data_IF_316731484731
#
_entry.id   IF_316731484731
#
_cell.length_a   1.000
_cell.length_b   1.000
_cell.length_c   1.000
_cell.angle_alpha   90.00
_cell.angle_beta   90.00
_cell.angle_gamma   90.00
#
_symmetry.space_group_name_H-M   'P 1'
#
loop_
_entity.id
_entity.type
_entity.pdbx_description
1 polymer ?
#
# COMPACT_ATOMS: atom_id res chain seq x y z
N UNK A 1 28.63 22.54 -45.95
CA UNK A 1 27.02 22.08 -45.36
C UNK A 1 26.63 20.90 -45.03
N UNK A 2 26.50 20.77 -43.74
CA UNK A 2 26.58 19.01 -42.98
C UNK A 2 25.00 19.28 -42.77
N UNK A 3 24.32 18.09 -43.79
CA UNK A 3 22.72 17.84 -43.42
C UNK A 3 22.48 17.48 -41.95
N UNK A 4 22.22 18.16 -41.02
CA UNK A 4 21.41 17.80 -39.45
C UNK A 4 20.44 16.31 -39.70
N UNK A 5 20.54 15.80 -39.41
CA UNK A 5 19.59 14.24 -38.95
C UNK A 5 19.01 14.73 -37.66
N UNK A 6 17.61 14.72 -37.15
CA UNK A 6 16.73 15.29 -36.18
C UNK A 6 16.87 13.47 -35.50
N UNK A 7 17.36 12.86 -34.80
CA UNK A 7 16.98 11.95 -34.13
C UNK A 7 15.62 12.85 -33.39
N UNK A 8 14.17 11.64 -33.16
CA UNK A 8 13.29 11.53 -32.82
C UNK A 8 13.41 10.70 -31.38
N UNK A 9 13.61 11.59 -30.21
CA UNK A 9 13.63 11.06 -29.41
C UNK A 9 12.01 10.15 -29.12
N UNK A 10 12.47 8.67 -28.48
CA UNK A 10 11.17 7.83 -28.26
C UNK A 10 10.39 8.15 -26.95
N UNK A 11 9.62 7.69 -27.25
CA UNK A 11 8.80 8.18 -25.77
C UNK A 11 9.07 6.89 -24.82
N UNK A 12 8.91 7.57 -23.41
CA UNK A 12 9.50 7.41 -21.70
C UNK A 12 8.99 6.11 -21.72
N UNK A 13 8.85 5.30 -21.03
CA UNK A 13 8.68 4.20 -20.31
C UNK A 13 7.51 4.77 -19.09
N UNK A 14 6.73 4.10 -18.67
CA UNK A 14 6.20 4.16 -17.48
C UNK A 14 5.04 5.27 -17.18
N UNK A 15 3.98 5.65 -18.05
CA UNK A 15 2.74 5.76 -17.82
C UNK A 15 1.87 4.26 -17.42
N UNK A 16 2.19 3.88 -16.11
CA UNK A 16 1.61 2.33 -15.77
C UNK A 16 0.24 2.78 -15.35
N UNK A 17 -0.84 2.18 -16.13
CA UNK A 17 -2.31 1.98 -16.32
C UNK A 17 -2.45 0.77 -15.48
N UNK A 18 -2.30 1.46 -14.38
CA UNK A 18 -3.14 0.27 -12.94
C UNK A 18 -4.94 -0.13 -13.33
N UNK A 19 -4.96 -1.45 -13.46
CA UNK A 19 -6.08 -2.17 -13.62
C UNK A 19 -7.00 -2.06 -12.45
N UNK A 20 -8.33 -1.37 -13.22
CA UNK A 20 -9.28 -1.49 -12.29
C UNK A 20 -9.63 -2.89 -12.09
N UNK A 21 -9.79 -2.95 -10.50
CA UNK A 21 -10.79 -5.06 -10.06
C UNK A 21 -11.69 -4.01 -9.29
N UNK A 22 -13.22 -4.63 -9.72
CA UNK A 22 -14.78 -4.17 -8.90
C UNK A 22 -15.30 -5.38 -8.56
N UNK A 23 -15.46 -5.11 -7.10
CA UNK A 23 -15.94 -6.46 -6.17
C UNK A 23 -17.13 -6.12 -5.90
N UNK A 24 -18.58 -6.96 -5.68
CA UNK A 24 -19.68 -6.45 -5.56
C UNK A 24 -20.27 -5.62 -4.33
N UNK A 25 -21.26 -4.59 -4.50
CA UNK A 25 -21.86 -4.19 -4.03
C UNK A 25 -21.30 -2.96 -2.59
N UNK A 26 -20.03 -2.62 -3.26
CA UNK A 26 -19.34 -1.29 -3.13
C UNK A 26 -17.91 -1.04 -3.91
N UNK A 27 -18.58 -0.05 -5.05
CA UNK A 27 -17.51 -0.83 -6.15
C UNK A 27 -16.39 0.83 -5.38
N UNK A 28 -15.40 0.11 -5.11
CA UNK A 28 -14.27 0.49 -4.57
C UNK A 28 -13.09 0.49 -5.93
N UNK A 29 -12.20 0.78 -6.42
CA UNK A 29 -10.81 1.20 -6.90
C UNK A 29 -9.69 1.24 -6.58
N UNK A 30 -8.64 0.58 -7.24
CA UNK A 30 -7.37 0.38 -6.30
C UNK A 30 -6.40 1.17 -7.48
N UNK A 31 -5.83 2.58 -7.28
CA UNK A 31 -4.72 3.23 -8.28
C UNK A 31 -3.48 3.80 -6.85
N UNK A 32 -2.75 4.18 -7.66
CA UNK A 32 -1.49 4.93 -7.15
C UNK A 32 -1.99 6.12 -6.25
N UNK A 33 -1.50 6.74 -5.35
CA UNK A 33 -1.68 7.04 -4.76
C UNK A 33 -1.50 8.86 -5.35
N UNK A 34 -2.70 9.83 -5.12
CA UNK A 34 -2.54 11.48 -5.39
C UNK A 34 -2.45 12.16 -4.16
N UNK A 35 -1.84 13.30 -4.72
CA UNK A 35 -1.58 14.23 -3.56
C UNK A 35 -3.00 15.10 -2.53
N UNK A 36 -4.67 14.85 -3.37
CA UNK A 36 -5.37 14.97 -3.15
C UNK A 36 -5.79 13.80 -1.84
N UNK A 37 -5.11 12.84 -2.26
CA UNK A 37 -5.77 11.76 -1.47
C UNK A 37 -5.07 11.66 0.30
N UNK A 38 -3.80 12.13 0.27
CA UNK A 38 -3.07 12.82 1.45
C UNK A 38 -4.00 12.90 2.80
N UNK A 39 -4.77 13.65 2.35
CA UNK A 39 -5.42 14.13 4.21
C UNK A 39 -6.54 12.79 4.07
N UNK A 40 -7.04 12.37 3.41
CA UNK A 40 -7.87 11.05 3.49
C UNK A 40 -7.08 9.59 4.17
N UNK A 41 -6.07 9.92 3.58
CA UNK A 41 -4.75 8.55 4.12
C UNK A 41 -4.31 9.01 5.20
N UNK A 42 -4.03 10.06 5.44
CA UNK A 42 -3.51 10.51 6.79
C UNK A 42 -4.28 10.02 8.55
N UNK A 43 -5.66 10.07 7.81
CA UNK A 43 -7.01 9.58 8.62
C UNK A 43 -7.01 8.09 9.16
N UNK A 44 -7.61 7.53 7.44
CA UNK A 44 -7.51 5.92 7.40
C UNK A 44 -6.10 5.58 8.17
N UNK A 45 -4.67 6.14 7.87
CA UNK A 45 -3.55 4.93 8.80
C UNK A 45 -3.66 5.87 10.49
N UNK A 46 -3.90 7.02 10.40
CA UNK A 46 -4.14 7.43 12.15
C UNK A 46 -5.38 6.38 13.27
N UNK A 47 -6.12 6.28 12.15
CA UNK A 47 -7.42 5.46 12.90
C UNK A 47 -6.82 4.34 13.13
N UNK A 48 -6.17 3.30 11.85
CA UNK A 48 -5.74 2.36 11.97
C UNK A 48 -4.59 1.63 12.82
N UNK A 49 -4.23 2.22 13.16
CA UNK A 49 -2.66 1.99 13.68
C UNK A 49 -2.73 2.29 15.29
N UNK A 50 -3.30 3.95 15.67
CA UNK A 50 -3.49 4.16 16.78
C UNK A 50 -4.85 4.46 17.41
N UNK A 51 -5.01 3.88 18.46
CA UNK A 51 -6.45 3.58 19.50
C UNK A 51 -6.38 5.02 19.25
N UNK A 52 -8.15 5.74 19.19
CA UNK A 52 -8.66 6.59 20.09
C UNK A 52 -9.23 7.27 21.23
N UNK A 53 -8.96 6.52 22.18
CA UNK A 53 -9.01 6.47 22.82
C UNK A 53 -8.21 6.64 24.25
N UNK A 54 -8.55 7.82 25.37
CA UNK A 54 -7.98 8.41 26.05
C UNK A 54 -7.64 9.42 26.46
N UNK A 55 -6.55 10.09 26.58
CA UNK A 55 -5.46 10.70 26.61
C UNK A 55 -4.36 11.35 25.31
N UNK A 56 -4.40 9.71 24.61
CA UNK A 56 -3.89 9.51 23.28
C UNK A 56 -4.51 10.14 22.33
N UNK A 57 -5.94 10.61 22.21
CA UNK A 57 -6.90 11.74 21.52
C UNK A 57 -6.58 12.38 21.00
N UNK A 58 -5.84 13.54 22.37
CA UNK A 58 -5.60 15.02 22.09
C UNK A 58 -4.38 15.08 21.00
N UNK A 59 -3.43 14.17 21.20
CA UNK A 59 -2.04 13.64 20.42
C UNK A 59 -2.92 13.45 18.82
N UNK A 60 -4.14 13.13 18.33
CA UNK A 60 -4.48 12.54 17.20
C UNK A 60 -4.65 13.32 16.15
N UNK A 61 -4.21 14.82 16.37
CA UNK A 61 -3.98 15.94 14.95
C UNK A 61 -2.48 16.02 14.43
N UNK A 62 -2.02 16.23 15.57
CA UNK A 62 -0.72 16.08 15.28
C UNK A 62 0.46 14.52 14.54
N UNK A 63 -0.14 13.69 15.33
CA UNK A 63 -0.15 12.70 14.75
C UNK A 63 -0.15 12.30 13.02
N UNK A 64 -1.52 12.93 13.04
CA UNK A 64 -2.43 12.64 11.43
C UNK A 64 -1.57 13.82 10.31
N UNK A 65 -1.06 15.00 11.28
CA UNK A 65 -0.24 15.87 10.46
C UNK A 65 1.19 15.51 10.29
N UNK A 66 2.15 14.56 10.89
CA UNK A 66 3.24 13.65 11.15
C UNK A 66 2.89 12.89 9.94
N UNK A 67 1.73 11.81 9.42
CA UNK A 67 1.73 11.54 8.80
C UNK A 67 1.10 11.29 7.08
N UNK A 68 0.78 12.98 7.85
CA UNK A 68 0.96 13.72 5.85
C UNK A 68 1.74 14.39 5.80
N UNK A 69 2.33 14.84 6.75
CA UNK A 69 4.37 15.27 6.19
C UNK A 69 4.99 14.42 5.55
N UNK A 70 5.24 12.82 6.21
CA UNK A 70 6.00 11.87 5.61
C UNK A 70 5.56 10.92 4.77
N UNK A 71 3.93 11.03 4.33
CA UNK A 71 3.63 10.37 2.83
C UNK A 71 4.13 11.63 1.63
N UNK A 72 3.49 12.83 1.97
CA UNK A 72 3.95 13.90 1.19
C UNK A 72 4.91 13.89 0.73
N UNK A 73 6.40 13.98 1.71
CA UNK A 73 7.76 14.01 1.41
C UNK A 73 8.17 12.86 0.82
N UNK A 74 7.79 11.71 0.86
CA UNK A 74 8.10 10.19 -0.11
C UNK A 74 7.74 9.62 -1.21
N UNK A 75 6.21 10.67 -1.50
CA UNK A 75 5.33 10.74 -3.13
C UNK A 75 6.17 12.03 -3.24
N UNK A 76 6.70 13.06 -3.17
CA UNK A 76 7.62 13.98 -3.77
C UNK A 76 9.22 13.48 -3.73
N UNK A 77 9.82 12.42 -3.07
CA UNK A 77 10.75 12.29 -3.29
C UNK A 77 10.54 11.16 -4.77
N UNK A 78 9.74 10.11 -4.48
CA UNK A 78 9.12 9.52 -5.42
C UNK A 78 9.04 10.20 -6.79
N UNK A 79 7.88 11.10 -6.97
CA UNK A 79 7.82 11.56 -8.17
C UNK A 79 8.70 12.63 -8.93
N UNK A 80 10.01 13.00 -7.88
CA UNK A 80 11.30 13.67 -8.46
C UNK A 80 12.16 12.25 -8.91
N UNK A 81 12.02 11.41 -9.40
CA UNK A 81 12.98 9.92 -9.45
C UNK A 81 14.09 9.94 -8.63
N UNK A 82 13.63 10.21 -7.36
CA UNK A 82 14.82 9.73 -6.64
C UNK A 82 15.24 8.56 -5.64
N UNK A 83 13.54 8.10 -5.91
CA UNK A 83 13.47 6.95 -5.25
C UNK A 83 13.57 5.69 -6.63
N UNK A 84 14.59 4.80 -6.54
CA UNK A 84 14.77 3.24 -7.44
C UNK A 84 13.21 2.90 -7.83
N UNK A 85 13.19 2.75 -6.08
CA UNK A 85 11.58 1.47 -6.56
C UNK A 85 10.56 1.85 -4.91
N UNK A 86 9.77 2.75 -5.38
CA UNK A 86 9.21 3.20 -4.62
C UNK A 86 7.34 2.97 -4.82
N UNK A 87 6.44 2.78 -4.30
CA UNK A 87 5.05 2.61 -4.96
C UNK A 87 4.14 3.02 -3.78
N UNK A 88 2.84 3.96 -3.78
CA UNK A 88 2.02 3.55 -2.66
C UNK A 88 0.62 3.76 -3.34
N UNK A 89 0.16 2.75 -2.77
CA UNK A 89 -1.54 2.61 -3.60
C UNK A 89 -2.93 2.65 -2.38
N UNK A 90 -4.16 3.51 -2.75
CA UNK A 90 -5.04 3.54 -2.42
C UNK A 90 -5.88 3.15 -3.34
N UNK A 91 -6.88 2.04 -1.77
CA UNK A 91 -8.29 1.93 -2.18
C UNK A 91 -9.06 3.16 -1.89
N UNK A 92 -10.25 3.37 -3.49
CA UNK A 92 -11.03 4.25 -3.15
C UNK A 92 -12.24 3.97 -3.77
N UNK A 93 -13.27 4.54 -2.33
CA UNK A 93 -14.96 3.97 -2.68
C UNK A 93 -15.15 5.05 -3.93
N UNK A 94 -16.22 4.73 -5.23
CA UNK A 94 -16.56 5.29 -5.90
C UNK A 94 -17.80 6.26 -4.73
N UNK A 95 -18.17 7.32 -4.61
CA UNK A 95 -19.53 7.63 -4.13
C UNK A 95 -20.72 7.82 -5.15
N UNK A 96 -21.61 7.32 -5.23
CA UNK A 96 -22.60 7.90 -5.54
C UNK A 96 -23.05 8.98 -4.59
N UNK A 97 -23.77 10.12 -5.12
CA UNK A 97 -23.67 11.41 -4.26
C UNK A 97 -25.43 11.01 -2.73
N UNK A 98 -25.92 9.55 -3.16
CA UNK A 98 -26.97 9.49 -1.98
C UNK A 98 -25.83 8.92 -0.72
N UNK A 99 -25.09 8.28 -0.84
CA UNK A 99 -24.38 7.70 0.31
C UNK A 99 -23.32 8.53 1.12
N UNK A 100 -23.21 9.61 0.17
CA UNK A 100 -21.96 10.42 1.21
C UNK A 100 -22.94 11.62 1.98
N UNK A 101 -24.49 11.58 2.08
CA UNK A 101 -25.19 12.36 2.51
C UNK A 101 -25.95 11.36 3.86
N UNK A 102 -25.58 9.95 3.70
CA UNK A 102 -26.21 9.00 5.12
C UNK A 102 -25.43 9.21 5.69
N UNK A 103 -24.32 9.03 5.55
CA UNK A 103 -22.92 8.78 6.58
C UNK A 103 -22.47 10.01 7.22
N UNK A 104 -22.46 11.13 7.11
CA UNK A 104 -21.99 12.73 7.29
C UNK A 104 -22.80 13.26 8.45
N UNK A 105 -23.94 12.70 9.01
CA UNK A 105 -24.62 12.84 9.77
C UNK A 105 -24.04 11.90 11.41
N UNK A 106 -23.75 10.74 11.10
CA UNK A 106 -23.88 9.78 12.17
C UNK A 106 -22.67 9.16 12.83
N UNK A 107 -21.62 10.27 12.66
CA UNK A 107 -20.23 10.18 12.95
C UNK A 107 -19.24 11.43 13.60
N UNK A 108 -20.15 12.69 14.20
CA UNK A 108 -19.80 13.75 14.80
C UNK A 108 -18.19 14.22 15.26
N UNK A 109 -17.93 14.17 13.99
CA UNK A 109 -16.28 14.74 13.63
C UNK A 109 -16.40 16.25 12.89
N UNK A 110 -16.52 17.57 12.63
CA UNK A 110 -15.99 18.12 12.18
C UNK A 110 -14.56 17.91 11.11
N UNK A 111 -14.67 17.31 10.15
CA UNK A 111 -13.81 17.23 8.81
C UNK A 111 -13.67 18.49 8.61
N UNK A 112 -12.68 18.95 9.10
CA UNK A 112 -12.07 20.29 9.08
C UNK A 112 -11.41 20.36 7.69
N UNK A 113 -11.97 20.68 6.34
CA UNK A 113 -11.98 21.14 4.96
C UNK A 113 -11.75 20.09 4.10
N UNK A 114 -12.54 18.49 4.40
CA UNK A 114 -12.73 17.67 2.94
C UNK A 114 -13.75 18.90 1.74
N UNK A 115 -12.48 19.40 0.99
CA UNK A 115 -12.98 19.34 -0.07
C UNK A 115 -14.04 18.35 -0.94
N UNK A 116 -14.95 18.33 -1.14
CA UNK A 116 -15.62 17.05 -2.40
C UNK A 116 -15.10 16.56 -3.13
N UNK A 117 -14.47 15.73 -3.15
CA UNK A 117 -13.72 14.50 -3.60
C UNK A 117 -14.87 12.96 -4.09
N UNK A 118 -15.04 12.80 -4.92
CA UNK A 118 -16.17 12.13 -4.86
C UNK A 118 -15.28 10.36 -4.47
N UNK A 119 -13.97 10.58 -4.61
CA UNK A 119 -13.11 9.90 -4.51
C UNK A 119 -12.85 10.25 -3.07
N UNK A 120 -13.64 8.83 -2.17
CA UNK A 120 -13.52 8.63 -0.99
C UNK A 120 -12.43 7.63 -0.39
N UNK A 121 -10.74 7.89 -0.06
CA UNK A 121 -9.48 6.89 0.02
C UNK A 121 -10.37 6.10 1.46
N UNK A 122 -10.27 4.49 1.77
CA UNK A 122 -10.76 3.80 2.17
C UNK A 122 -9.81 2.58 2.28
N UNK A 123 -8.33 2.83 1.78
CA UNK A 123 -7.63 1.87 2.47
C UNK A 123 -5.93 2.17 1.60
N UNK A 124 -5.16 1.75 2.51
CA UNK A 124 -3.92 2.15 1.67
C UNK A 124 -3.05 0.75 1.78
N UNK A 125 -1.71 0.66 0.80
CA UNK A 125 -0.82 -0.34 0.89
C UNK A 125 0.55 0.87 0.61
N UNK A 126 1.61 0.29 1.23
CA UNK A 126 2.94 1.22 0.51
C UNK A 126 4.06 0.23 0.46
N UNK A 127 5.00 -0.14 -0.99
CA UNK A 127 5.71 -0.71 -1.09
C UNK A 127 7.01 0.02 -1.34
N UNK A 128 8.43 -0.64 -0.57
CA UNK A 128 8.97 0.37 -0.77
C UNK A 128 10.36 -0.25 -0.88
N UNK A 129 11.74 -0.03 -1.55
CA UNK A 129 12.60 -1.11 -1.37
C UNK A 129 13.39 -0.60 -0.10
N UNK A 130 14.48 -1.01 0.62
CA UNK A 130 15.19 -1.20 1.30
C UNK A 130 16.48 -1.69 1.28
N UNK A 131 17.15 -1.57 1.85
CA UNK A 131 19.04 -2.04 1.86
C UNK A 131 19.27 -2.00 2.98
N UNK A 132 19.75 -3.70 3.35
CA UNK A 132 20.33 -3.98 5.01
C UNK A 132 21.43 -2.67 5.24
N UNK A 133 21.52 -2.00 6.27
CA UNK A 133 22.68 -1.36 6.29
C UNK A 133 23.82 -2.65 7.06
N UNK A 134 24.08 -3.42 6.45
CA UNK A 134 25.77 -4.15 6.69
C UNK A 134 26.36 -2.86 6.04
N UNK A 135 27.87 -2.52 6.62
CA UNK A 135 28.78 -2.31 6.38
C UNK A 135 29.52 -2.53 5.22
N UNK A 136 28.90 -2.38 4.14
CA UNK A 136 29.17 -3.82 2.68
C UNK A 136 28.72 -3.07 1.82
N UNK A 137 30.03 -2.80 0.61
CA UNK A 137 29.46 -1.72 -0.70
C UNK A 137 28.14 -2.86 -1.41
N UNK A 138 27.58 -4.14 -1.15
CA UNK A 138 26.50 -4.62 -1.77
C UNK A 138 25.51 -5.29 -0.98
N UNK A 139 25.24 -4.18 0.55
CA UNK A 139 24.17 -4.89 0.80
C UNK A 139 22.89 -4.86 -0.11
N UNK A 140 22.23 -6.62 0.32
CA UNK A 140 20.92 -6.63 -0.63
C UNK A 140 20.05 -5.86 -0.75
N UNK A 141 19.54 -5.54 -1.91
CA UNK A 141 18.58 -4.50 -1.81
C UNK A 141 17.30 -5.95 -1.79
N UNK A 142 15.96 -5.32 -1.22
CA UNK A 142 14.56 -5.72 -0.90
C UNK A 142 13.54 -5.00 -0.83
N UNK A 143 12.70 -5.62 -0.94
CA UNK A 143 11.10 -5.11 -1.18
C UNK A 143 10.22 -5.22 0.12
N UNK A 144 9.99 -4.07 0.44
CA UNK A 144 9.19 -3.64 2.12
C UNK A 144 7.81 -3.61 1.87
N UNK A 145 6.92 -4.45 2.49
CA UNK A 145 5.49 -3.55 2.81
C UNK A 145 5.21 -2.78 3.41
N UNK A 146 4.58 -1.26 3.72
CA UNK A 146 4.34 -0.99 5.14
C UNK A 146 3.22 -0.38 4.73
N UNK A 147 2.50 0.29 5.90
CA UNK A 147 1.28 1.12 6.01
C UNK A 147 0.17 0.63 5.23
N UNK A 148 -0.12 -1.08 5.51
CA UNK A 148 -1.19 -1.52 4.84
C UNK A 148 -2.43 -1.37 6.02
N UNK A 149 -3.56 -0.46 5.46
CA UNK A 149 -4.61 -0.07 6.63
C UNK A 149 -6.03 -0.23 5.51
N UNK A 150 -6.68 -0.63 6.12
CA UNK A 150 -8.39 -0.36 5.73
C UNK A 150 -8.99 0.05 6.76
N UNK A 151 -9.84 1.41 6.23
CA UNK A 151 -10.79 1.81 7.11
C UNK A 151 -11.78 0.94 7.95
N UNK A 152 -12.39 0.81 9.21
CA UNK A 152 -12.93 0.22 9.76
C UNK A 152 -14.24 -0.49 9.21
N UNK A 153 -15.29 0.28 8.93
CA UNK A 153 -16.54 0.23 8.10
C UNK A 153 -16.18 -0.66 6.62
N UNK A 154 -15.20 -1.00 6.18
CA UNK A 154 -14.76 -1.18 4.66
C UNK A 154 -13.80 -2.61 5.28
N UNK A 155 -13.42 -3.35 6.03
CA UNK A 155 -12.73 -4.09 6.50
C UNK A 155 -13.54 -5.55 6.05
N UNK A 156 -12.93 -6.85 5.77
CA UNK A 156 -13.36 -8.03 5.66
C UNK A 156 -13.83 -7.87 4.38
N UNK A 157 -14.04 -7.09 3.24
CA UNK A 157 -14.22 -7.44 2.04
C UNK A 157 -13.49 -7.26 1.40
N UNK A 158 -12.27 -8.15 1.32
CA UNK A 158 -11.40 -8.54 0.35
C UNK A 158 -9.94 -7.07 0.01
N UNK A 159 -10.33 -6.16 0.27
CA UNK A 159 -9.45 -4.67 0.30
C UNK A 159 -8.17 -4.68 0.40
N UNK A 160 -7.96 -5.30 1.44
CA UNK A 160 -6.50 -5.54 1.32
C UNK A 160 -5.85 -6.62 0.79
N UNK A 161 -6.11 -7.57 0.76
CA UNK A 161 -5.94 -8.88 -0.07
C UNK A 161 -5.73 -8.62 -1.67
N UNK A 162 -6.57 -7.70 -2.44
CA UNK A 162 -6.36 -7.07 -3.93
C UNK A 162 -5.14 -5.77 -3.55
N UNK A 163 -4.84 -5.38 -2.36
CA UNK A 163 -3.93 -4.48 -2.20
C UNK A 163 -2.39 -5.09 -2.18
N UNK A 164 -2.58 -6.22 -1.85
CA UNK A 164 -1.57 -7.09 -1.23
C UNK A 164 -1.44 -7.43 -2.88
N UNK A 165 -2.09 -8.03 -3.55
CA UNK A 165 -2.01 -8.58 -4.76
C UNK A 165 -1.52 -7.81 -5.51
N UNK A 166 -1.76 -6.45 -5.40
CA UNK A 166 -1.09 -4.99 -6.48
C UNK A 166 0.20 -5.18 -6.35
N UNK A 167 0.79 -5.31 -4.92
CA UNK A 167 1.86 -4.98 -4.43
C UNK A 167 2.97 -6.51 -5.15
N UNK A 168 2.48 -7.21 -5.06
CA UNK A 168 2.96 -8.71 -6.06
C UNK A 168 3.01 -8.34 -7.12
N UNK A 169 2.07 -7.64 -7.81
CA UNK A 169 3.17 -7.10 -9.50
C UNK A 169 3.53 -6.38 -9.65
N UNK A 170 3.54 -5.26 -8.94
CA UNK A 170 4.23 -4.07 -8.73
C UNK A 170 6.16 -4.70 -8.26
N UNK A 171 6.27 -5.61 -7.30
CA UNK A 171 7.23 -6.04 -7.25
C UNK A 171 8.03 -6.78 -8.20
N UNK A 172 7.20 -7.79 -9.36
CA UNK A 172 7.55 -8.99 -10.30
C UNK A 172 7.87 -7.61 -11.40
N UNK A 173 7.25 -6.72 -11.38
CA UNK A 173 7.81 -5.37 -12.59
C UNK A 173 8.71 -5.10 -12.39
N UNK A 174 9.15 -4.72 -10.99
CA UNK A 174 10.38 -4.20 -10.90
C UNK A 174 11.72 -5.10 -10.42
N UNK A 175 11.35 -6.44 -10.80
CA UNK A 175 12.14 -7.86 -11.12
C UNK A 175 12.47 -8.15 -10.35
N UNK A 176 12.13 -7.98 -8.58
CA UNK A 176 11.88 -8.61 -7.16
C UNK A 176 11.08 -10.45 -7.32
N UNK A 177 11.64 -11.17 -6.46
CA UNK A 177 11.00 -12.17 -5.94
C UNK A 177 10.45 -12.85 -4.70
N UNK A 178 11.07 -11.04 -4.03
CA UNK A 178 11.42 -11.77 -2.95
C UNK A 178 10.73 -10.28 -1.76
N UNK A 179 9.16 -10.26 -1.47
CA UNK A 179 8.58 -9.37 -0.29
C UNK A 179 8.71 -9.61 0.96
N UNK A 180 8.50 -8.83 1.93
CA UNK A 180 8.77 -8.69 3.47
C UNK A 180 8.29 -7.79 4.00
N UNK A 181 7.26 -8.12 4.91
CA UNK A 181 6.50 -7.31 6.36
C UNK A 181 6.72 -7.63 7.38
N UNK A 182 6.08 -6.47 8.26
CA UNK A 182 6.34 -7.24 9.99
C UNK A 182 5.06 -6.79 10.20
N UNK A 183 4.64 -7.77 11.11
CA UNK A 183 3.32 -7.87 11.98
C UNK A 183 3.46 -8.37 13.51
N UNK A 184 2.60 -7.37 14.23
CA UNK A 184 2.53 -8.05 15.54
C UNK A 184 2.08 -9.69 16.17
N UNK A 185 2.57 -10.07 16.80
CA UNK A 185 2.22 -11.50 17.13
C UNK A 185 0.86 -11.51 17.87
N UNK A 186 0.32 -10.13 18.56
CA UNK A 186 -1.10 -10.32 18.96
C UNK A 186 -2.30 -9.83 17.68
N UNK A 187 -1.41 -9.37 16.69
CA UNK A 187 -2.22 -8.91 15.54
C UNK A 187 -2.90 -10.10 15.09
N UNK A 188 -3.77 -10.79 15.39
CA UNK A 188 -4.60 -12.37 14.81
C UNK A 188 -5.18 -12.03 13.28
N UNK A 189 -6.18 -10.68 13.09
CA UNK A 189 -6.32 -10.15 12.21
C UNK A 189 -5.63 -10.38 10.55
N UNK A 190 -4.13 -9.66 11.44
CA UNK A 190 -3.28 -9.19 9.80
C UNK A 190 -2.49 -10.61 9.78
N UNK A 191 -2.16 -10.85 10.74
CA UNK A 191 -1.48 -12.54 10.42
C UNK A 191 -2.55 -13.80 9.76
N UNK A 192 -3.53 -13.66 10.03
CA UNK A 192 -4.24 -14.85 9.11
C UNK A 192 -5.01 -14.45 7.87
N UNK A 193 -4.52 -12.54 7.69
CA UNK A 193 -4.57 -12.26 6.48
C UNK A 193 -3.13 -12.53 5.29
N UNK A 194 -2.36 -12.18 6.20
CA UNK A 194 -0.96 -12.36 5.49
C UNK A 194 -0.51 -14.25 5.29
N UNK A 195 -1.00 -14.95 6.38
CA UNK A 195 -0.91 -16.59 5.73
C UNK A 195 -1.81 -16.76 4.56
N UNK A 196 -3.03 -16.11 4.60
CA UNK A 196 -4.11 -16.25 3.36
C UNK A 196 -3.21 -15.47 2.00
N UNK A 197 -2.62 -14.68 1.95
CA UNK A 197 -2.09 -14.54 1.13
C UNK A 197 -0.96 -15.07 0.27
N UNK A 198 -0.32 -15.92 0.79
CA UNK A 198 1.03 -16.39 1.05
C UNK A 198 2.09 -16.07 1.50
N UNK A 199 2.32 -15.10 2.80
CA UNK A 199 3.27 -15.47 3.40
C UNK A 199 3.66 -15.94 4.62
N UNK A 200 5.01 -16.51 4.62
CA UNK A 200 5.32 -17.27 6.12
C UNK A 200 6.21 -16.77 6.85
N UNK A 201 6.40 -17.05 8.13
CA UNK A 201 6.98 -16.56 9.11
C UNK A 201 8.41 -17.09 8.90
N UNK A 202 9.26 -15.83 9.13
CA UNK A 202 10.95 -15.89 8.52
C UNK A 202 11.57 -15.77 9.76
N UNK A 203 11.53 -14.79 10.50
CA UNK A 203 12.10 -14.16 11.91
C UNK A 203 10.64 -13.82 13.38
N UNK A 204 10.88 -14.08 14.01
CA UNK A 204 10.27 -13.43 14.99
C UNK A 204 11.37 -12.26 16.12
N UNK A 205 11.40 -11.14 15.72
CA UNK A 205 12.24 -10.01 16.55
C UNK A 205 12.26 -10.52 17.76
N UNK A 206 13.10 -11.05 18.83
CA UNK A 206 13.67 -11.13 20.06
C UNK A 206 14.38 -9.94 20.92
N UNK A 207 13.73 -9.07 20.74
CA UNK A 207 13.99 -7.40 21.53
C UNK A 207 14.19 -8.22 22.92
N UNK A 208 15.33 -7.97 23.84
CA UNK A 208 15.75 -8.32 24.98
C UNK A 208 14.45 -7.40 26.14
N UNK A 209 14.43 -5.89 25.41
CA UNK A 209 13.78 -5.23 25.97
C UNK A 209 12.36 -5.09 26.12
N UNK A 210 11.98 -5.88 25.11
CA UNK A 210 10.21 -6.23 24.31
C UNK A 210 9.64 -7.13 25.50
N UNK A 211 10.99 -8.37 25.67
CA UNK A 211 10.70 -9.13 27.31
C UNK A 211 10.30 -8.45 28.79
N UNK A 212 11.38 -7.25 28.60
CA UNK A 212 11.28 -6.85 29.75
C UNK A 212 9.78 -5.59 30.12
N UNK A 213 9.53 -5.37 29.20
CA UNK A 213 8.02 -4.13 28.66
C UNK A 213 6.63 -4.89 28.45
N UNK A 214 6.27 -6.27 28.46
CA UNK A 214 5.53 -7.04 28.50
C UNK A 214 4.98 -6.83 26.56
N UNK A 215 5.64 -5.78 25.71
CA UNK A 215 5.16 -5.78 24.04
C UNK A 215 5.08 -7.05 23.61
N UNK A 216 3.90 -7.07 22.52
CA UNK A 216 4.08 -8.12 21.62
C UNK A 216 4.99 -8.00 20.39
N UNK A 217 5.63 -9.23 20.76
CA UNK A 217 6.63 -9.75 19.53
C UNK A 217 6.44 -8.98 18.16
N UNK A 218 7.40 -8.39 17.18
CA UNK A 218 7.43 -8.58 15.74
C UNK A 218 7.92 -9.36 15.29
N UNK A 219 6.89 -9.83 14.46
CA UNK A 219 7.21 -10.80 13.50
C UNK A 219 7.50 -10.72 11.89
N UNK A 220 8.59 -10.95 11.41
CA UNK A 220 9.58 -10.55 10.04
C UNK A 220 8.79 -11.85 9.21
N UNK A 221 7.82 -11.71 8.45
CA UNK A 221 7.36 -12.53 7.37
C UNK A 221 7.83 -12.22 6.02
N UNK A 222 7.41 -12.87 4.80
CA UNK A 222 8.40 -12.91 3.99
C UNK A 222 7.55 -14.07 2.73
N UNK A 223 7.33 -13.45 1.75
CA UNK A 223 6.83 -14.25 0.59
C UNK A 223 7.74 -14.22 -0.47
N UNK A 224 7.82 -15.31 -1.34
CA UNK A 224 8.50 -15.66 -2.43
C UNK A 224 7.64 -15.32 -3.45
N UNK A 225 7.28 -14.99 -4.57
CA UNK A 225 6.68 -14.34 -5.76
C UNK A 225 7.15 -15.20 -7.01
N UNK A 226 6.13 -16.14 -7.82
CA UNK A 226 6.77 -16.82 -8.61
C UNK A 226 6.06 -15.80 -10.57
N UNK A 227 6.43 -15.19 -11.41
CA UNK A 227 5.88 -15.34 -12.87
C UNK A 227 5.11 -16.77 -12.40
N UNK A 228 3.95 -16.98 -12.60
CA UNK A 228 3.04 -17.96 -13.08
C UNK A 228 2.95 -17.63 -15.26
N UNK A 229 3.35 -18.69 -15.65
CA UNK A 229 3.50 -18.50 -16.64
C UNK A 229 2.24 -18.82 -17.49
N UNK A 230 1.47 -18.20 -17.63
CA UNK A 230 -0.43 -18.52 -17.84
C UNK A 230 -0.25 -18.45 -19.24
N UNK A 231 0.86 -19.63 -20.12
CA UNK A 231 0.57 -20.02 -21.18
C UNK A 231 -0.61 -21.12 -21.11
N UNK A 232 -1.80 -20.74 -21.36
CA UNK A 232 -2.99 -21.45 -22.31
C UNK A 232 -2.65 -21.66 -23.72
N UNK A 233 -1.43 -22.60 -23.60
CA UNK A 233 -1.31 -23.51 -25.62
C UNK A 233 -2.97 -23.76 -25.45
N UNK A 234 -4.06 -23.18 -25.76
CA UNK A 234 -4.62 -23.63 -26.41
C UNK A 234 -5.03 -23.33 -27.91
N UNK A 235 -4.12 -24.00 -28.58
CA UNK A 235 -4.02 -24.87 -30.05
C UNK A 235 -4.46 -26.12 -30.33
N UNK A 236 -5.27 -26.62 -30.15
CA UNK A 236 -6.32 -28.15 -30.35
C UNK A 236 -7.15 -27.44 -31.82
N UNK A 237 -6.11 -27.58 -32.79
CA UNK A 237 -7.45 -27.49 -33.91
C UNK A 237 -6.50 -27.13 -35.38
N UNK A 238 -6.05 -27.72 -36.26
CA UNK A 238 -6.63 -28.28 -37.11
C UNK A 238 -5.05 -29.12 -38.17
N UNK A 239 -5.40 -30.11 -38.75
CA UNK A 239 -4.46 -30.56 -39.98
C UNK A 239 -3.75 -32.19 -39.75
N UNK A 240 -4.60 -33.09 -40.43
CA UNK A 240 -3.99 -34.28 -41.13
C UNK A 240 -5.38 -35.33 -40.66
#
# INVERSE_FOLDING_TARGET
>A
MSSSSTDALSPLPHEQKFTFLTSGNSSFFIRTVRSQDLIGLADVLASSFHTQYGWLGWFYPVLRMGIYEDLRSRLHAAKTHKSAHYACLVAVLRGTDADVMCKHQALGFPYLGATYSSDRPIGTVEISQRTRALCSVRAPRYLYISNLAVHADYRRQGIAQQLLQMCDRIALDWGFQDIYLHVLEDNHHARRLYQRSGYRILCVDVNPISWLLKRPRQLLLHKQLSRNHELASGDKELGA
#
